data_IF_801244136450
#
_entry.id   IF_801244136450
#
_cell.length_a   1.000
_cell.length_b   1.000
_cell.length_c   1.000
_cell.angle_alpha   90.00
_cell.angle_beta   90.00
_cell.angle_gamma   90.00
#
_symmetry.space_group_name_H-M   'P 1'
#
loop_
_entity.id
_entity.type
_entity.pdbx_description
1 polymer ?
#
# COMPACT_ATOMS: atom_id res chain seq x y z
N UNK A 1 4.58 -2.99 -33.59
CA UNK A 1 5.08 -3.84 -32.85
C UNK A 1 6.74 -3.26 -33.86
N UNK A 2 7.72 -2.62 -32.70
CA UNK A 2 8.88 -2.17 -32.88
C UNK A 2 10.15 -3.49 -33.36
N UNK A 3 9.96 -3.50 -34.45
CA UNK A 3 10.70 -4.69 -35.11
C UNK A 3 12.35 -4.24 -34.26
N UNK A 4 13.06 -5.84 -33.75
CA UNK A 4 13.84 -5.97 -32.89
C UNK A 4 13.59 -6.28 -31.36
N UNK A 5 12.87 -5.61 -31.22
CA UNK A 5 12.38 -5.58 -29.60
C UNK A 5 11.38 -6.68 -29.47
N UNK A 6 11.20 -7.15 -29.78
CA UNK A 6 9.98 -8.49 -29.97
C UNK A 6 11.31 -9.67 -29.65
N UNK A 7 11.88 -9.62 -30.20
CA UNK A 7 13.48 -10.34 -30.43
C UNK A 7 13.71 -10.56 -28.93
N UNK A 8 14.05 -9.60 -28.37
CA UNK A 8 15.05 -9.37 -27.17
C UNK A 8 13.87 -9.63 -26.08
N UNK A 9 12.54 -9.70 -26.00
CA UNK A 9 11.16 -9.54 -24.71
C UNK A 9 10.51 -10.56 -25.89
N UNK A 10 10.79 -11.81 -26.20
CA UNK A 10 10.29 -12.81 -26.60
C UNK A 10 9.63 -13.61 -25.40
N UNK A 11 10.20 -13.58 -24.70
CA UNK A 11 9.38 -14.12 -22.99
C UNK A 11 8.56 -13.21 -22.16
N UNK A 12 7.12 -13.54 -22.32
CA UNK A 12 5.91 -13.42 -21.98
C UNK A 12 5.98 -13.27 -20.44
N UNK A 13 7.05 -14.09 -19.91
CA UNK A 13 7.31 -14.28 -18.24
C UNK A 13 7.91 -12.39 -18.06
N UNK A 14 9.03 -11.91 -18.62
CA UNK A 14 9.62 -10.59 -18.75
C UNK A 14 8.74 -9.61 -18.69
N UNK A 15 7.72 -9.83 -19.54
CA UNK A 15 6.79 -8.20 -19.52
C UNK A 15 5.92 -8.24 -18.12
N UNK A 16 5.05 -9.92 -17.90
CA UNK A 16 4.26 -10.02 -16.27
C UNK A 16 5.19 -9.36 -15.37
N UNK A 17 6.48 -9.93 -15.54
CA UNK A 17 7.17 -9.53 -14.19
C UNK A 17 7.39 -7.99 -14.08
N UNK A 18 7.48 -7.46 -15.11
CA UNK A 18 7.79 -5.79 -15.51
C UNK A 18 6.35 -5.13 -14.80
N UNK A 19 5.47 -5.70 -15.50
CA UNK A 19 4.48 -5.35 -15.34
C UNK A 19 3.68 -5.16 -14.15
N UNK A 20 4.19 -6.42 -13.10
CA UNK A 20 4.12 -6.35 -11.38
C UNK A 20 4.76 -5.39 -10.78
N UNK A 21 6.20 -5.06 -11.48
CA UNK A 21 6.66 -3.83 -10.67
C UNK A 21 6.08 -2.71 -10.64
N UNK A 22 6.08 -2.31 -12.83
CA UNK A 22 5.32 -0.84 -12.65
C UNK A 22 3.94 -0.90 -12.18
N UNK A 23 3.23 -1.55 -11.93
CA UNK A 23 1.78 -1.45 -10.67
C UNK A 23 2.00 -1.08 -9.74
N UNK A 24 2.86 -1.84 -9.13
CA UNK A 24 3.22 -1.48 -7.79
C UNK A 24 4.17 -0.38 -7.04
N UNK A 25 4.82 -0.03 -8.06
CA UNK A 25 5.76 1.45 -8.07
C UNK A 25 4.83 2.66 -8.45
N UNK A 26 3.75 2.10 -9.46
CA UNK A 26 2.87 3.61 -10.10
C UNK A 26 1.83 3.60 -9.52
N UNK A 27 0.89 2.54 -8.75
CA UNK A 27 -0.34 2.85 -7.97
C UNK A 27 -0.01 2.75 -6.35
N UNK A 28 0.67 1.32 -6.28
CA UNK A 28 0.78 1.21 -4.41
C UNK A 28 1.28 1.94 -4.13
N UNK A 29 2.89 1.94 -4.24
CA UNK A 29 4.08 2.82 -3.68
C UNK A 29 3.90 4.34 -3.74
N UNK A 30 3.52 4.64 -5.14
CA UNK A 30 3.24 6.09 -5.12
C UNK A 30 2.15 7.02 -4.37
N UNK A 31 1.12 6.27 -4.79
CA UNK A 31 0.02 6.84 -3.89
C UNK A 31 0.11 6.80 -2.30
N UNK A 32 0.33 5.91 -2.32
CA UNK A 32 0.55 5.49 -0.03
C UNK A 32 1.57 6.10 -0.02
N UNK A 33 2.89 7.11 -0.76
CA UNK A 33 3.52 7.88 -0.45
C UNK A 33 3.16 9.12 -0.37
N UNK A 34 2.05 9.52 -1.20
CA UNK A 34 1.74 10.93 -1.43
C UNK A 34 0.73 11.01 -0.27
N UNK A 35 -0.02 10.20 0.28
CA UNK A 35 -0.84 9.16 1.68
C UNK A 35 -0.13 10.17 2.73
N UNK A 36 1.06 9.22 2.68
CA UNK A 36 1.89 9.33 4.06
C UNK A 36 2.26 10.94 3.96
N UNK A 37 2.82 11.87 2.96
CA UNK A 37 2.71 12.83 2.97
C UNK A 37 1.93 14.11 3.55
N UNK A 38 0.23 13.61 2.96
CA UNK A 38 -0.46 14.52 3.46
C UNK A 38 -0.82 14.04 5.04
N UNK A 39 -0.67 12.75 5.24
CA UNK A 39 -0.97 12.48 6.64
C UNK A 39 0.13 13.23 7.60
N UNK A 40 1.42 13.46 7.51
CA UNK A 40 2.38 14.42 8.25
C UNK A 40 2.21 15.94 8.00
N UNK A 41 1.66 16.08 7.32
CA UNK A 41 1.30 17.53 7.16
C UNK A 41 0.67 17.59 8.64
N UNK A 42 1.15 18.75 9.47
CA UNK A 42 0.56 19.41 10.93
C UNK A 42 1.24 18.22 11.95
N UNK A 43 1.94 17.16 11.60
CA UNK A 43 2.52 16.28 12.92
C UNK A 43 3.57 16.94 13.88
N UNK A 44 3.13 16.54 15.21
CA UNK A 44 4.77 17.11 15.83
C UNK A 44 5.97 15.80 15.05
N UNK A 45 7.11 16.89 14.93
CA UNK A 45 8.06 16.05 14.16
C UNK A 45 8.52 15.00 15.94
N UNK A 46 8.35 13.30 15.50
CA UNK A 46 8.93 12.69 15.91
C UNK A 46 10.50 12.12 15.43
N UNK A 47 11.10 12.23 16.47
CA UNK A 47 12.42 11.99 16.20
C UNK A 47 12.94 10.72 14.71
N UNK A 48 12.09 10.13 14.94
CA UNK A 48 12.01 8.92 14.10
C UNK A 48 11.66 8.74 12.29
N UNK A 49 10.96 9.87 12.19
CA UNK A 49 10.46 10.56 10.46
C UNK A 49 11.78 9.92 10.01
N UNK A 50 12.45 10.13 10.03
CA UNK A 50 13.92 10.14 9.04
C UNK A 50 13.96 8.50 9.06
N UNK A 51 13.75 7.63 9.77
CA UNK A 51 13.97 6.17 9.80
C UNK A 51 13.27 5.68 8.98
N UNK A 52 11.56 6.15 10.22
CA UNK A 52 10.60 5.48 8.50
C UNK A 52 10.74 5.31 7.16
N UNK A 53 10.91 6.93 7.01
CA UNK A 53 11.36 7.34 5.36
C UNK A 53 12.29 6.60 4.85
N UNK A 54 13.31 6.12 5.33
CA UNK A 54 14.19 5.31 4.51
C UNK A 54 13.99 3.40 4.80
N UNK A 55 13.54 3.21 5.86
CA UNK A 55 12.96 1.91 5.94
C UNK A 55 11.95 1.46 4.65
N UNK A 56 10.92 2.14 4.46
CA UNK A 56 9.91 2.51 3.31
C UNK A 56 10.65 2.53 2.23
N UNK A 57 11.49 3.57 1.87
CA UNK A 57 12.38 3.96 0.34
C UNK A 57 13.28 2.50 0.54
N UNK A 58 13.69 1.61 1.67
CA UNK A 58 14.30 0.21 1.50
C UNK A 58 13.23 -0.67 1.16
N UNK A 59 12.52 -0.76 1.38
CA UNK A 59 11.34 -1.52 1.54
C UNK A 59 11.00 -1.45 -0.31
N UNK A 60 10.77 -0.48 -0.75
CA UNK A 60 10.55 0.12 -2.45
C UNK A 60 11.94 -0.48 -2.54
N UNK A 61 13.03 -0.34 -2.91
CA UNK A 61 14.23 -0.63 -3.91
C UNK A 61 14.10 -2.56 -3.70
N UNK A 62 13.94 -2.91 -2.21
CA UNK A 62 13.91 -4.05 -2.61
C UNK A 62 12.39 -4.85 -3.39
N UNK A 63 11.16 -4.12 -3.61
CA UNK A 63 10.24 -4.63 -4.74
C UNK A 63 11.19 -4.33 -6.19
N UNK A 64 11.56 -3.64 -6.09
CA UNK A 64 12.26 -2.73 -7.52
C UNK A 64 12.98 -3.98 -8.06
N UNK A 65 14.41 -4.21 -7.00
CA UNK A 65 15.26 -5.20 -7.22
C UNK A 65 14.90 -6.24 -7.50
N UNK A 66 13.41 -6.96 -7.27
CA UNK A 66 13.40 -8.65 -6.60
C UNK A 66 13.38 -9.38 -8.46
N UNK A 67 12.83 -8.85 -9.29
CA UNK A 67 13.54 -9.44 -10.94
C UNK A 67 14.46 -10.21 -11.15
N UNK A 68 15.84 -9.72 -10.16
CA UNK A 68 16.97 -9.84 -10.41
C UNK A 68 17.08 -11.58 -9.71
N UNK A 69 16.56 -11.73 -8.98
CA UNK A 69 16.78 -12.80 -8.22
C UNK A 69 15.71 -13.85 -8.64
N UNK A 70 16.16 -15.09 -8.99
CA UNK A 70 15.65 -16.50 -9.32
C UNK A 70 14.36 -16.92 -8.50
N UNK A 71 12.87 -17.32 -9.36
CA UNK A 71 12.33 -17.79 -8.31
C UNK A 71 10.43 -16.59 -8.48
N UNK A 72 11.06 -15.54 -9.12
CA UNK A 72 10.42 -14.11 -9.69
C UNK A 72 9.50 -14.70 -10.84
N UNK A 73 8.00 -15.61 -10.07
CA UNK A 73 7.36 -15.98 -10.90
C UNK A 73 6.23 -14.44 -10.48
N UNK A 74 5.93 -13.85 -11.74
CA UNK A 74 4.54 -13.25 -11.71
C UNK A 74 3.48 -13.76 -11.71
N UNK A 75 2.45 -13.42 -10.02
CA UNK A 75 1.43 -13.47 -9.97
C UNK A 75 0.60 -12.29 -10.04
N UNK A 76 -0.74 -12.50 -11.35
CA UNK A 76 -1.55 -11.45 -11.62
C UNK A 76 -3.02 -11.76 -10.93
N UNK A 77 -2.65 -10.42 -10.01
CA UNK A 77 -4.45 -10.32 -9.39
C UNK A 77 -4.49 -8.43 -9.95
N UNK A 78 -6.09 -8.85 -9.26
CA UNK A 78 -6.36 -7.15 -9.64
C UNK A 78 -5.94 -5.73 -8.91
N UNK A 79 -5.31 -6.37 -7.46
CA UNK A 79 -5.04 -5.19 -6.42
C UNK A 79 -3.43 -5.32 -5.96
N UNK A 80 -2.85 -5.73 -5.72
CA UNK A 80 -1.34 -5.43 -5.44
C UNK A 80 -0.65 -7.28 -6.10
N UNK A 81 -0.47 -6.84 -7.73
CA UNK A 81 0.45 -7.58 -8.38
C UNK A 81 1.66 -8.43 -7.44
N UNK A 82 1.55 -9.89 -7.10
CA UNK A 82 2.90 -10.10 -6.59
C UNK A 82 3.87 -10.90 -7.72
N UNK A 83 5.15 -10.97 -6.61
CA UNK A 83 6.25 -12.15 -7.35
C UNK A 83 6.47 -13.29 -6.43
N UNK A 84 6.14 -14.40 -6.75
CA UNK A 84 6.37 -15.40 -6.15
C UNK A 84 8.39 -15.25 -5.26
N UNK A 85 8.95 -14.18 -5.02
CA UNK A 85 10.32 -13.88 -4.62
C UNK A 85 9.88 -13.51 -3.25
N UNK A 86 10.68 -13.96 -2.15
CA UNK A 86 10.67 -13.79 -0.95
C UNK A 86 11.37 -11.83 -0.43
N UNK A 87 12.68 -11.75 -1.87
CA UNK A 87 12.71 -10.22 -1.18
C UNK A 87 11.60 -9.06 -1.99
N UNK A 88 10.79 -9.81 -3.07
CA UNK A 88 9.84 -8.61 -3.12
C UNK A 88 8.61 -8.48 -2.11
N UNK A 89 8.20 -9.95 -1.60
CA UNK A 89 7.42 -9.75 0.13
C UNK A 89 7.90 -9.03 0.82
N UNK A 90 9.56 -9.12 1.47
CA UNK A 90 9.78 -8.69 2.46
C UNK A 90 10.09 -7.26 1.83
N UNK A 91 9.70 -6.57 0.76
CA UNK A 91 10.00 -5.43 0.23
C UNK A 91 8.28 -4.69 0.60
N UNK A 92 7.89 -5.56 -0.08
CA UNK A 92 5.87 -5.10 -0.04
C UNK A 92 5.66 -5.13 1.57
N UNK A 93 5.99 -6.11 2.67
CA UNK A 93 5.96 -5.95 4.11
C UNK A 93 6.61 -4.77 4.68
N UNK A 94 7.77 -4.87 4.59
CA UNK A 94 8.87 -3.37 5.00
C UNK A 94 7.61 -2.06 4.60
N UNK A 95 7.48 -1.61 3.29
CA UNK A 95 6.95 -0.09 3.11
C UNK A 95 5.41 -0.48 3.84
N UNK A 96 4.59 -1.59 3.53
CA UNK A 96 3.01 -1.59 4.02
C UNK A 96 2.98 -1.13 5.38
N UNK A 97 3.81 -2.07 6.54
CA UNK A 97 4.34 -1.95 7.81
C UNK A 97 4.36 -0.25 8.35
N UNK A 98 5.41 0.22 7.47
CA UNK A 98 5.46 1.72 7.34
C UNK A 98 4.25 2.49 7.30
N UNK A 99 4.08 2.86 6.23
CA UNK A 99 2.53 2.88 6.37
C UNK A 99 1.38 2.82 6.98
N UNK A 100 1.71 1.49 7.90
CA UNK A 100 0.57 0.95 8.67
C UNK A 100 0.68 1.80 10.29
N UNK A 101 1.90 2.07 10.36
CA UNK A 101 2.89 3.21 11.54
C UNK A 101 2.43 4.58 11.03
N UNK A 102 2.51 5.11 10.06
CA UNK A 102 2.26 6.55 9.78
C UNK A 102 0.60 6.86 10.07
N UNK A 103 -0.11 5.66 9.37
CA UNK A 103 -1.70 5.70 9.76
C UNK A 103 -2.14 5.64 10.87
N UNK A 104 -1.47 5.17 12.19
CA UNK A 104 -1.58 4.78 13.85
C UNK A 104 -1.39 6.13 14.26
N UNK A 105 -0.17 6.54 13.72
CA UNK A 105 0.39 7.86 14.05
C UNK A 105 -0.78 9.07 13.91
N UNK A 106 -0.91 8.65 12.39
CA UNK A 106 -2.26 10.16 12.30
C UNK A 106 -3.56 9.99 12.94
N UNK A 107 -4.44 8.67 13.06
CA UNK A 107 -4.87 8.76 14.19
C UNK A 107 -4.99 8.76 15.64
N UNK A 108 -3.84 8.52 16.08
CA UNK A 108 -3.48 9.25 17.86
C UNK A 108 -3.37 10.22 18.12
N UNK A 109 -3.09 11.42 17.21
CA UNK A 109 -2.60 12.58 16.85
C UNK A 109 -3.72 13.36 17.01
N UNK A 110 -4.98 12.47 16.29
CA UNK A 110 -6.10 13.14 15.56
C UNK A 110 -6.38 13.15 16.67
N UNK A 111 -6.71 12.09 17.75
CA UNK A 111 -7.74 12.18 18.86
C UNK A 111 -6.95 12.95 20.01
N UNK A 112 -5.62 12.87 20.21
CA UNK A 112 -4.96 13.43 21.36
C UNK A 112 -5.58 14.87 21.28
N UNK A 113 -5.56 15.39 19.78
CA UNK A 113 -5.29 16.82 19.96
C UNK A 113 -6.83 17.49 19.55
N UNK A 114 -7.86 16.59 20.31
CA UNK A 114 -8.95 17.28 20.16
C UNK A 114 -9.74 17.58 18.85
N UNK A 115 -9.14 17.31 17.35
CA UNK A 115 -9.15 18.51 16.51
C UNK A 115 -10.17 18.31 15.45
N UNK A 116 -11.72 17.67 16.28
CA UNK A 116 -12.60 17.43 16.43
C UNK A 116 -13.48 18.70 17.48
N UNK A 117 -12.87 19.50 17.88
CA UNK A 117 -13.47 20.25 19.12
C UNK A 117 -14.25 21.84 17.69
N UNK A 118 -14.96 22.06 18.40
CA UNK A 118 -15.52 23.55 17.64
C UNK A 118 -14.54 24.81 17.87
N UNK A 119 -13.23 24.64 17.80
CA UNK A 119 -12.63 26.10 18.02
C UNK A 119 -13.03 26.77 17.41
N UNK A 120 -13.24 27.99 17.84
CA UNK A 120 -13.91 29.06 17.03
C UNK A 120 -12.82 29.25 16.02
N UNK A 121 -11.72 29.77 16.17
CA UNK A 121 -10.68 29.65 15.60
C UNK A 121 -9.66 29.14 14.56
N UNK A 122 -10.54 27.78 14.31
CA UNK A 122 -10.07 26.90 12.94
C UNK A 122 -10.83 27.04 11.95
N UNK A 123 -9.94 27.26 10.59
CA UNK A 123 -11.09 27.55 9.07
C UNK A 123 -11.69 26.20 9.03
N UNK A 124 -12.55 26.10 7.95
CA UNK A 124 -13.69 25.06 7.71
C UNK A 124 -12.75 24.50 6.94
N UNK A 125 -11.70 24.70 6.25
CA UNK A 125 -10.74 24.19 5.72
C UNK A 125 -9.81 23.11 6.22
N UNK A 126 -9.51 23.60 7.51
CA UNK A 126 -8.81 23.18 8.87
C UNK A 126 -9.09 21.93 9.22
N UNK A 127 -10.91 22.04 9.45
CA UNK A 127 -11.41 21.13 9.65
C UNK A 127 -11.90 19.29 9.16
N UNK A 128 -12.25 20.28 7.55
CA UNK A 128 -12.71 19.17 6.99
C UNK A 128 -10.72 18.40 6.46
N UNK A 129 -9.94 18.90 6.39
CA UNK A 129 -8.30 18.19 6.06
C UNK A 129 -7.91 17.55 7.48
N UNK A 130 -8.85 17.59 8.80
CA UNK A 130 -8.18 16.82 9.69
C UNK A 130 -9.35 15.55 9.75
N UNK A 131 -10.43 15.86 9.06
CA UNK A 131 -11.42 14.73 9.32
C UNK A 131 -10.88 13.76 8.65
N UNK A 132 -10.82 14.25 7.39
CA UNK A 132 -10.27 13.66 6.06
C UNK A 132 -9.38 12.52 6.38
N UNK A 133 -7.74 13.34 7.01
CA UNK A 133 -6.85 12.58 7.32
C UNK A 133 -7.11 11.55 8.29
N UNK A 134 -8.17 11.57 9.38
CA UNK A 134 -7.93 10.81 10.51
C UNK A 134 -9.20 9.30 9.68
N UNK A 135 -10.02 9.99 9.06
CA UNK A 135 -10.88 8.88 8.14
C UNK A 135 -10.02 8.16 7.24
N UNK A 136 -9.09 8.65 6.93
CA UNK A 136 -8.35 7.65 5.22
C UNK A 136 -7.46 7.38 6.08
N UNK A 137 -6.72 7.29 7.34
CA UNK A 137 -5.89 6.48 7.98
C UNK A 137 -6.91 5.39 9.07
N UNK A 138 -7.69 5.69 9.35
CA UNK A 138 -8.72 4.61 9.94
C UNK A 138 -8.97 3.84 8.68
N UNK A 139 -9.41 4.21 7.67
CA UNK A 139 -10.02 2.86 6.28
C UNK A 139 -8.34 2.28 6.07
N UNK A 140 -7.38 2.77 6.37
CA UNK A 140 -6.24 1.75 5.82
C UNK A 140 -5.87 0.95 6.86
N UNK A 141 -5.90 1.77 8.44
CA UNK A 141 -5.90 0.23 9.29
C UNK A 141 -7.26 -0.64 8.44
N UNK A 142 -8.06 -0.47 8.73
CA UNK A 142 -9.30 -1.69 8.17
C UNK A 142 -8.60 -2.41 6.91
N UNK A 143 -7.69 -1.93 6.06
CA UNK A 143 -7.17 -2.88 4.49
C UNK A 143 -6.41 -3.78 5.37
N UNK A 144 -5.19 -3.58 6.48
CA UNK A 144 -4.97 -4.24 7.58
C UNK A 144 -5.54 -5.44 8.67
N UNK A 145 -6.87 -5.28 8.53
CA UNK A 145 -7.32 -6.14 9.40
C UNK A 145 -8.37 -6.98 8.08
N UNK A 146 -8.50 -6.46 7.01
CA UNK A 146 -8.92 -7.56 5.93
C UNK A 146 -8.21 -7.81 5.62
N UNK A 147 -6.82 -7.55 5.42
CA UNK A 147 -5.65 -8.91 4.78
C UNK A 147 -5.59 -10.09 5.86
N UNK A 148 -5.35 -9.74 7.20
CA UNK A 148 -5.03 -10.19 8.09
C UNK A 148 -6.40 -11.31 8.10
N UNK A 149 -7.59 -10.50 7.87
CA UNK A 149 -8.68 -12.06 7.84
C UNK A 149 -8.82 -12.41 6.78
N UNK A 150 -8.93 -12.07 5.85
CA UNK A 150 -8.53 -12.68 4.43
C UNK A 150 -7.28 -13.82 4.97
N UNK A 151 -6.13 -13.35 5.26
CA UNK A 151 -5.08 -14.68 5.43
C UNK A 151 -6.08 -16.26 6.29
N UNK A 152 -6.09 -15.56 7.29
CA UNK A 152 -6.86 -16.76 8.31
C UNK A 152 -8.02 -17.45 7.28
N UNK A 153 -8.95 -17.05 6.91
CA UNK A 153 -9.78 -17.11 5.91
C UNK A 153 -9.49 -18.41 4.86
N UNK A 154 -8.07 -17.97 4.36
CA UNK A 154 -7.62 -18.78 3.38
C UNK A 154 -6.84 -19.65 4.03
N UNK A 155 -5.96 -19.70 5.20
CA UNK A 155 -5.45 -20.44 5.64
C UNK A 155 -6.27 -22.08 6.07
N UNK A 156 -7.31 -21.42 6.63
CA UNK A 156 -8.19 -22.57 7.11
C UNK A 156 -9.23 -22.98 5.93
N UNK A 157 -9.07 -22.73 4.74
CA UNK A 157 -9.69 -23.17 3.36
C UNK A 157 -8.29 -24.24 2.58
N UNK A 158 -7.16 -23.57 2.68
CA UNK A 158 -5.88 -24.55 2.10
C UNK A 158 -5.97 -25.52 2.61
N UNK A 159 -6.05 -25.90 4.43
CA UNK A 159 -6.15 -27.25 4.70
C UNK A 159 -7.34 -28.47 4.44
N UNK A 160 -7.92 -27.60 3.59
CA UNK A 160 -9.77 -28.55 3.34
C UNK A 160 -9.22 -28.76 1.76
N UNK A 161 -8.62 -27.53 0.78
CA UNK A 161 -9.21 -27.93 -0.33
C UNK A 161 -7.58 -27.20 -1.05
N UNK A 162 -6.73 -27.78 -2.37
CA UNK A 162 -5.81 -27.17 -2.64
C UNK A 162 -6.05 -25.90 -3.38
N UNK A 163 -5.79 -24.82 -2.96
CA UNK A 163 -6.13 -23.53 -3.74
C UNK A 163 -4.60 -23.20 -5.00
N UNK A 164 -5.04 -22.94 -5.92
CA UNK A 164 -4.16 -22.35 -7.02
C UNK A 164 -3.66 -20.84 -6.66
N UNK A 165 -2.73 -20.68 -6.95
CA UNK A 165 -1.49 -19.69 -6.50
C UNK A 165 -2.70 -18.52 -6.59
N UNK A 166 -2.88 -17.66 -7.70
CA UNK A 166 -3.33 -16.68 -9.03
C UNK A 166 -4.60 -16.68 -7.98
N UNK A 167 -5.79 -17.45 -7.43
CA UNK A 167 -6.61 -17.45 -6.65
C UNK A 167 -6.42 -17.11 -5.15
N UNK A 168 -5.60 -17.75 -4.74
CA UNK A 168 -5.17 -17.49 -3.28
C UNK A 168 -4.51 -16.07 -3.18
N UNK A 169 -4.10 -15.51 -4.08
CA UNK A 169 -3.58 -13.87 -4.04
C UNK A 169 -4.54 -12.86 -4.13
N UNK A 170 -5.26 -13.59 -5.10
CA UNK A 170 -6.49 -12.92 -5.90
C UNK A 170 -7.89 -12.36 -4.52
N UNK A 171 -7.84 -13.62 -3.47
CA UNK A 171 -8.74 -13.68 -2.57
C UNK A 171 -7.83 -12.77 -1.08
N UNK A 172 -6.72 -12.99 -1.35
CA UNK A 172 -5.90 -12.63 0.11
C UNK A 172 -6.20 -10.81 -0.04
N UNK A 173 -6.11 -10.37 -0.75
CA UNK A 173 -5.96 -8.82 -1.45
C UNK A 173 -7.05 -8.02 -1.72
N UNK A 174 -8.08 -9.09 -2.15
CA UNK A 174 -9.56 -8.48 -2.82
C UNK A 174 -10.18 -7.55 -1.74
N UNK A 175 -10.61 -8.00 -0.36
CA UNK A 175 -11.35 -6.69 0.49
C UNK A 175 -10.26 -5.84 0.60
N UNK A 176 -9.15 -6.07 0.81
CA UNK A 176 -8.29 -4.92 1.88
C UNK A 176 -7.96 -3.50 0.33
N UNK A 177 -7.64 -4.31 -0.86
CA UNK A 177 -7.66 -4.07 -1.85
C UNK A 177 -8.61 -2.83 -2.48
N UNK A 178 -10.08 -2.96 -2.33
CA UNK A 178 -11.31 -2.65 -2.43
C UNK A 178 -11.34 -0.82 -1.41
N UNK A 179 -10.81 -1.26 -0.09
CA UNK A 179 -10.59 -0.40 1.03
C UNK A 179 -9.61 0.61 0.67
N UNK A 180 -8.90 0.21 -0.30
CA UNK A 180 -7.21 0.37 -0.46
C UNK A 180 -7.85 1.69 -1.50
N UNK A 181 -8.88 1.39 -2.36
CA UNK A 181 -9.27 2.39 -3.68
C UNK A 181 -10.10 3.36 -2.93
N UNK A 182 -10.62 3.42 -2.22
CA UNK A 182 -11.43 4.44 -1.08
C UNK A 182 -10.16 5.32 0.07
N UNK A 183 -9.06 4.90 0.25
CA UNK A 183 -8.06 5.34 0.83
C UNK A 183 -7.63 6.67 -0.26
N UNK A 184 -7.30 6.18 -1.61
CA UNK A 184 -6.58 6.94 -2.56
C UNK A 184 -7.61 7.80 -3.14
N UNK A 185 -8.55 7.40 -2.77
CA UNK A 185 -9.91 8.56 -3.50
C UNK A 185 -9.89 9.55 -2.67
N UNK A 186 -9.82 9.21 -1.47
CA UNK A 186 -10.25 10.48 -0.10
C UNK A 186 -9.50 11.11 -0.31
N UNK A 187 -7.99 10.39 -0.09
CA UNK A 187 -6.90 11.78 -0.25
C UNK A 187 -6.94 12.13 -1.35
N UNK A 188 -7.36 11.89 -2.69
CA UNK A 188 -7.17 12.65 -3.83
C UNK A 188 -8.03 13.94 -3.51
N UNK A 189 -9.34 13.51 -3.36
CA UNK A 189 -9.98 14.73 -3.00
C UNK A 189 -9.44 15.50 -1.78
N UNK A 190 -8.75 15.63 -0.93
CA UNK A 190 -8.35 16.35 -0.01
C UNK A 190 -7.50 17.46 -0.46
N UNK A 191 -6.79 16.53 -1.75
CA UNK A 191 -5.39 17.41 -2.38
C UNK A 191 -5.98 18.20 -3.53
N UNK A 192 -7.19 18.31 -3.54
CA UNK A 192 -7.88 19.17 -4.49
C UNK A 192 -8.53 20.38 -3.30
N UNK A 193 -8.54 20.57 -2.46
CA UNK A 193 -9.06 21.27 -1.17
C UNK A 193 -7.78 22.10 -0.68
#
# INVERSE_FOLDING_TARGET
RTPGIAQTFSDPAIFRTALVIHVNLSVLVWLLAITSIIWSVSKVKSGFESLYAKVGLGGMFLMALSPLFPGSEPVMNNYVPMLENLIFIIGLCLFGVIILIFSLQTVCVSFMRSNFSTDPGKSYGDRIMAITKCTSALLFIGVWVCFVLSYFSLDDLSNIVPLEIDYYYEMLFWSGGHLLQFVYTQVMLVALL
#
